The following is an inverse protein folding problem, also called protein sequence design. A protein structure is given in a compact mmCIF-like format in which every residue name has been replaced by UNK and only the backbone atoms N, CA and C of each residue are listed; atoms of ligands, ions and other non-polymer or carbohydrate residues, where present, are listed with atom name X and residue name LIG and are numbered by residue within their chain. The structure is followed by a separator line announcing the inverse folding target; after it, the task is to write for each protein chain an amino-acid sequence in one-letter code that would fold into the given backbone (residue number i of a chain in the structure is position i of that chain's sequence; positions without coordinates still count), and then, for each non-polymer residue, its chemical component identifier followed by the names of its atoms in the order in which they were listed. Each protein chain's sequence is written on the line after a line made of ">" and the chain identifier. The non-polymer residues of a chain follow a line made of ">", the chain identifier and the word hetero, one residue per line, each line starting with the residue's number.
data_IF_664989602726
#
_entry.id   IF_664989602726
#
_cell.length_a   1.000
_cell.length_b   1.000
_cell.length_c   1.000
_cell.angle_alpha   90.00
_cell.angle_beta   90.00
_cell.angle_gamma   90.00
#
_symmetry.space_group_name_H-M   'P 1'
#
loop_
_entity.id
_entity.type
_entity.pdbx_description
1 polymer ?
#
# COMPACT_ATOMS: atom_id res chain seq x y z
N UNK A 1 -36.16 15.01 26.95
CA UNK A 1 -36.56 16.05 26.00
C UNK A 1 -36.86 16.51 26.85
N UNK A 2 -36.54 17.31 27.82
CA UNK A 2 -37.42 18.03 29.18
C UNK A 2 -37.05 19.82 28.27
N UNK A 3 -36.92 20.25 27.62
CA UNK A 3 -36.70 21.17 26.89
C UNK A 3 -37.46 21.47 25.63
N UNK A 4 -37.92 20.27 25.01
CA UNK A 4 -38.82 20.69 24.08
C UNK A 4 -40.20 21.07 24.44
N UNK A 5 -40.47 22.54 23.81
CA UNK A 5 -42.00 23.05 23.91
C UNK A 5 -42.41 24.15 22.96
N UNK A 6 -43.49 24.73 23.13
CA UNK A 6 -44.07 25.70 22.24
C UNK A 6 -43.85 26.83 22.91
N UNK A 7 -42.74 27.65 21.61
CA UNK A 7 -42.17 29.25 22.12
C UNK A 7 -43.50 30.05 22.62
N UNK A 8 -44.93 29.94 22.35
CA UNK A 8 -45.88 30.66 22.28
C UNK A 8 -46.57 30.39 23.72
N UNK A 9 -47.07 29.22 24.05
CA UNK A 9 -47.56 29.00 25.31
C UNK A 9 -46.70 27.99 25.96
N UNK A 10 -45.79 27.48 26.12
CA UNK A 10 -45.19 27.01 26.74
C UNK A 10 -45.20 25.77 27.11
N UNK A 11 -46.11 25.03 26.28
CA UNK A 11 -46.78 23.85 26.55
C UNK A 11 -45.28 22.78 25.99
N UNK A 12 -45.23 21.52 26.58
CA UNK A 12 -44.35 20.32 26.28
C UNK A 12 -44.90 19.73 25.94
N UNK A 13 -44.35 18.48 25.04
CA UNK A 13 -44.87 17.17 24.20
C UNK A 13 -45.64 16.53 25.19
N UNK A 14 -47.22 16.60 24.93
CA UNK A 14 -47.75 15.54 25.61
C UNK A 14 -48.89 15.25 24.23
N UNK A 15 -49.53 13.78 24.79
CA UNK A 15 -50.75 13.09 24.13
C UNK A 15 -51.67 13.93 23.22
N UNK A 16 -51.42 13.63 22.02
CA UNK A 16 -52.62 14.61 20.88
C UNK A 16 -51.80 16.10 20.55
N UNK A 17 -50.61 16.63 21.75
CA UNK A 17 -49.92 18.08 20.89
C UNK A 17 -48.92 17.48 20.10
N UNK A 18 -49.14 18.20 18.66
CA UNK A 18 -47.81 18.27 17.95
C UNK A 18 -47.07 19.26 17.87
N UNK A 19 -45.91 18.99 17.51
CA UNK A 19 -44.94 20.89 17.24
C UNK A 19 -44.80 20.90 16.48
N UNK A 20 -44.69 22.14 15.74
CA UNK A 20 -44.20 22.23 14.10
C UNK A 20 -42.95 23.73 14.36
N UNK A 21 -42.08 23.16 13.46
CA UNK A 21 -40.95 23.82 13.37
C UNK A 21 -40.79 25.32 12.62
N UNK A 22 -40.77 26.07 12.62
CA UNK A 22 -40.62 27.01 11.72
C UNK A 22 -39.02 27.14 10.96
N UNK A 23 -39.36 27.75 9.94
CA UNK A 23 -37.62 28.25 9.02
C UNK A 23 -36.25 29.13 9.86
N UNK A 24 -37.51 30.19 11.17
CA UNK A 24 -36.75 30.21 11.80
C UNK A 24 -36.33 30.26 13.09
N UNK A 25 -36.66 28.87 13.00
CA UNK A 25 -35.84 28.05 14.16
C UNK A 25 -36.84 28.04 15.45
N UNK A 26 -38.02 28.76 15.72
CA UNK A 26 -38.95 28.67 16.14
C UNK A 26 -39.87 27.60 16.28
N UNK A 27 -40.55 27.00 17.63
CA UNK A 27 -41.74 25.91 17.24
C UNK A 27 -43.13 25.97 18.09
N UNK A 28 -43.87 25.46 17.37
CA UNK A 28 -45.48 25.97 17.84
C UNK A 28 -45.95 24.80 17.96
N UNK A 29 -47.20 24.61 19.23
CA UNK A 29 -47.82 22.90 19.02
C UNK A 29 -49.08 23.69 17.80
N UNK A 30 -49.61 22.80 17.98
CA UNK A 30 -51.12 22.47 16.89
C UNK A 30 -52.03 23.31 17.20
N UNK A 31 -52.24 23.37 18.45
CA UNK A 31 -53.24 25.03 19.37
C UNK A 31 -52.89 25.94 19.08
N UNK A 32 -51.48 26.41 18.90
CA UNK A 32 -51.33 27.47 18.91
C UNK A 32 -51.17 28.39 17.59
N UNK A 33 -51.00 26.65 16.44
CA UNK A 33 -51.19 27.23 14.74
C UNK A 33 -52.76 27.90 14.34
N UNK A 34 -53.56 26.40 14.71
CA UNK A 34 -55.12 26.64 14.50
C UNK A 34 -55.35 28.03 15.08
N UNK A 35 -55.21 28.97 16.12
CA UNK A 35 -55.91 29.70 16.87
C UNK A 35 -55.07 30.98 16.06
N UNK A 36 -53.88 30.80 15.23
CA UNK A 36 -53.43 32.35 14.85
C UNK A 36 -54.04 32.48 13.65
N UNK A 37 -54.27 33.97 13.76
CA UNK A 37 -55.22 34.89 12.61
C UNK A 37 -53.91 34.84 11.37
N UNK A 38 -52.47 34.97 11.54
CA UNK A 38 -51.12 35.06 10.76
C UNK A 38 -51.23 33.48 10.12
N UNK A 39 -51.55 33.00 9.31
CA UNK A 39 -50.94 32.00 8.20
C UNK A 39 -49.46 32.49 8.06
N UNK A 40 -48.54 32.03 8.20
CA UNK A 40 -47.12 31.84 7.68
C UNK A 40 -46.48 33.02 8.56
N UNK A 41 -46.60 33.84 9.75
CA UNK A 41 -45.69 34.37 10.14
C UNK A 41 -45.36 33.96 12.03
N UNK A 42 -44.13 33.90 11.80
CA UNK A 42 -43.98 33.48 13.69
C UNK A 42 -44.22 34.35 14.49
N UNK A 43 -44.96 33.99 15.80
CA UNK A 43 -45.40 34.00 16.56
C UNK A 43 -44.19 35.15 17.54
N UNK A 44 -42.98 34.84 17.34
CA UNK A 44 -41.89 35.04 18.10
C UNK A 44 -40.98 36.34 17.87
N UNK A 45 -40.49 36.01 16.56
CA UNK A 45 -39.70 36.87 15.56
C UNK A 45 -40.62 38.18 14.44
N UNK A 46 -41.94 37.43 14.20
CA UNK A 46 -42.69 38.29 13.66
C UNK A 46 -42.24 38.56 11.90
N UNK A 47 -41.15 37.84 11.44
CA UNK A 47 -40.82 37.45 10.49
C UNK A 47 -41.37 36.14 9.62
N UNK A 48 -41.98 36.21 8.36
CA UNK A 48 -42.47 35.39 7.75
C UNK A 48 -41.83 34.11 7.78
N UNK A 49 -42.56 32.89 7.81
CA UNK A 49 -41.81 31.67 7.64
C UNK A 49 -42.39 30.44 7.34
N UNK A 50 -42.05 29.15 6.54
CA UNK A 50 -42.61 27.83 6.50
C UNK A 50 -42.74 27.64 7.59
N UNK A 51 -43.36 26.81 8.01
CA UNK A 51 -43.82 25.80 8.91
C UNK A 51 -43.64 23.94 8.66
N UNK A 52 -43.23 23.44 9.31
CA UNK A 52 -42.43 21.68 9.38
C UNK A 52 -43.00 21.60 9.88
N UNK A 53 -44.31 20.28 9.97
CA UNK A 53 -44.79 19.87 11.73
C UNK A 53 -43.11 18.75 11.80
N UNK A 54 -42.88 18.71 13.04
CA UNK A 54 -41.87 17.61 13.99
C UNK A 54 -43.04 16.43 13.92
N UNK A 55 -42.11 15.58 13.06
CA UNK A 55 -42.02 13.82 12.91
C UNK A 55 -40.97 13.56 12.82
N UNK A 56 -40.45 12.36 13.44
CA UNK A 56 -39.58 11.43 14.07
C UNK A 56 -38.74 11.40 12.58
N UNK A 57 -39.75 11.15 11.11
CA UNK A 57 -38.62 11.06 9.83
C UNK A 57 -38.36 12.18 9.16
N UNK A 58 -38.03 13.39 9.97
CA UNK A 58 -37.16 14.11 9.24
C UNK A 58 -36.06 14.45 8.68
N UNK A 59 -35.49 15.39 7.87
CA UNK A 59 -34.15 15.17 7.21
C UNK A 59 -33.11 15.20 8.33
N UNK A 60 -32.27 14.27 8.38
CA UNK A 60 -31.03 14.07 9.24
C UNK A 60 -30.67 15.45 9.87
N UNK A 61 -30.12 16.13 9.37
CA UNK A 61 -29.59 17.74 9.99
C UNK A 61 -30.50 18.65 10.55
N UNK A 62 -31.70 18.05 10.63
CA UNK A 62 -32.87 18.72 11.59
C UNK A 62 -32.85 17.70 12.36
N UNK A 63 -32.76 16.68 12.30
CA UNK A 63 -32.95 15.80 13.81
C UNK A 63 -31.81 15.95 14.23
N UNK A 64 -30.63 16.62 14.26
CA UNK A 64 -29.29 16.50 15.24
C UNK A 64 -29.38 17.88 16.09
N UNK A 65 -30.36 18.48 16.01
CA UNK A 65 -30.61 19.66 16.48
C UNK A 65 -31.88 19.07 17.91
N UNK A 66 -32.17 18.26 17.42
CA UNK A 66 -32.96 17.19 18.30
C UNK A 66 -32.73 16.31 19.43
N UNK A 67 -31.22 15.68 18.83
CA UNK A 67 -30.41 14.81 19.20
C UNK A 67 -29.67 14.98 20.66
N UNK A 68 -29.39 13.95 21.53
CA UNK A 68 -28.31 14.39 23.07
C UNK A 68 -26.73 14.54 21.95
N UNK A 69 -26.58 16.15 22.39
CA UNK A 69 -24.95 16.47 22.19
C UNK A 69 -24.14 14.82 22.86
N UNK A 70 -24.22 14.70 23.51
CA UNK A 70 -22.99 13.64 24.10
C UNK A 70 -23.22 12.27 23.27
N UNK A 71 -24.79 12.02 22.15
CA UNK A 71 -24.22 11.10 21.60
C UNK A 71 -23.76 11.14 19.58
N UNK A 72 -23.91 12.74 19.64
CA UNK A 72 -23.86 13.39 18.49
C UNK A 72 -22.04 13.31 18.80
N UNK A 73 -21.49 13.87 19.55
CA UNK A 73 -20.20 13.54 20.42
C UNK A 73 -19.67 12.19 20.18
N UNK A 74 -20.20 11.36 20.70
CA UNK A 74 -19.50 9.88 20.37
C UNK A 74 -19.86 9.02 19.55
N UNK A 75 -20.68 9.86 18.62
CA UNK A 75 -20.47 9.10 16.99
C UNK A 75 -19.39 9.78 16.60
N UNK A 76 -19.26 10.74 16.73
CA UNK A 76 -17.74 11.98 15.85
C UNK A 76 -16.63 11.13 16.38
N UNK A 77 -16.67 11.00 17.55
CA UNK A 77 -15.70 10.31 18.28
C UNK A 77 -15.07 8.93 17.66
N UNK A 78 -16.22 7.82 17.84
CA UNK A 78 -15.83 6.85 16.98
C UNK A 78 -15.31 7.07 15.63
N UNK A 79 -16.01 8.04 14.99
CA UNK A 79 -15.92 7.88 13.61
C UNK A 79 -13.80 8.25 13.52
N UNK A 80 -13.73 9.44 14.25
CA UNK A 80 -12.32 10.00 14.26
C UNK A 80 -11.28 8.51 14.86
N UNK A 81 -11.77 7.70 15.85
CA UNK A 81 -10.81 6.82 16.29
C UNK A 81 -10.84 5.81 15.47
N UNK A 82 -11.35 5.38 14.07
CA UNK A 82 -11.85 4.80 12.95
C UNK A 82 -10.78 5.30 12.00
N UNK A 83 -10.29 6.51 11.46
CA UNK A 83 -9.75 7.26 11.02
C UNK A 83 -8.45 7.66 11.31
N UNK A 84 -8.23 7.37 12.57
CA UNK A 84 -6.53 8.02 13.16
C UNK A 84 -6.20 6.11 13.11
N UNK A 85 -7.19 5.22 13.14
CA UNK A 85 -6.12 3.69 13.58
C UNK A 85 -5.98 3.37 12.10
N UNK A 86 -7.06 3.87 10.92
CA UNK A 86 -6.32 2.97 9.83
C UNK A 86 -5.43 4.58 9.44
N UNK A 87 -5.43 5.63 9.81
CA UNK A 87 -3.92 6.38 9.34
C UNK A 87 -2.88 5.74 10.04
N UNK A 88 -2.68 5.34 11.18
CA UNK A 88 -2.01 4.44 11.86
C UNK A 88 -1.13 3.69 10.86
N UNK A 89 -2.20 2.42 10.42
CA UNK A 89 -1.75 1.46 10.30
C UNK A 89 -0.99 2.06 8.79
N UNK A 90 -1.46 2.78 7.57
CA UNK A 90 -0.99 3.09 6.49
C UNK A 90 0.42 3.81 6.80
N UNK A 91 0.59 4.28 7.32
CA UNK A 91 1.81 5.35 8.22
C UNK A 91 2.79 4.19 8.60
N UNK A 92 2.63 3.35 9.43
CA UNK A 92 3.30 2.12 9.51
C UNK A 92 3.83 1.27 8.59
N UNK A 93 3.26 1.17 7.54
CA UNK A 93 3.51 0.33 6.25
C UNK A 93 4.00 0.77 5.61
N UNK A 94 3.70 2.21 5.63
CA UNK A 94 4.79 2.94 4.44
C UNK A 94 6.09 3.31 4.55
N UNK A 95 6.66 3.55 6.37
CA UNK A 95 7.51 3.33 7.11
C UNK A 95 8.52 2.36 6.79
N UNK A 96 7.72 1.21 6.92
CA UNK A 96 8.51 -0.20 6.71
C UNK A 96 9.14 -0.55 5.84
N UNK A 97 8.30 0.10 4.61
CA UNK A 97 8.51 -0.38 3.26
C UNK A 97 9.26 0.72 2.53
N UNK A 98 9.47 2.02 3.57
CA UNK A 98 10.70 2.56 3.39
C UNK A 98 11.91 2.58 3.61
N UNK A 99 12.19 1.69 5.21
CA UNK A 99 13.24 0.88 5.50
C UNK A 99 13.59 -0.65 4.85
N UNK A 100 12.84 -0.93 4.13
CA UNK A 100 13.11 -2.36 3.52
C UNK A 100 13.64 -1.86 2.06
N UNK A 101 13.20 -0.47 1.43
CA UNK A 101 13.73 0.26 0.11
C UNK A 101 15.20 0.57 0.33
N UNK A 102 15.63 1.34 1.67
CA UNK A 102 16.90 1.65 1.86
C UNK A 102 17.51 0.40 2.17
N UNK A 103 17.26 -0.23 2.95
CA UNK A 103 18.24 -1.32 3.37
C UNK A 103 18.79 -2.48 1.80
N UNK A 104 17.78 -2.69 0.97
CA UNK A 104 18.17 -3.67 -0.64
C UNK A 104 18.67 -2.64 -1.46
N UNK A 105 18.68 -1.11 -1.04
CA UNK A 105 19.45 -0.16 -1.80
C UNK A 105 20.56 -0.04 -1.48
N UNK A 106 21.06 -0.04 -0.35
CA UNK A 106 22.52 -0.02 0.86
C UNK A 106 23.28 -1.39 0.25
N UNK A 107 22.44 -2.74 0.36
CA UNK A 107 23.39 -3.89 -0.30
C UNK A 107 23.41 -3.57 -1.87
N UNK A 108 22.63 -3.55 -2.42
CA UNK A 108 22.79 -3.27 -4.25
C UNK A 108 24.44 -2.57 -4.46
N UNK A 109 24.23 -1.31 -3.31
CA UNK A 109 25.57 -0.47 -3.31
C UNK A 109 26.96 -1.27 -2.95
N UNK A 110 26.60 -2.26 -2.29
CA UNK A 110 27.64 -3.01 -1.62
C UNK A 110 28.33 -3.83 -2.54
N UNK A 111 26.79 -5.05 -2.92
CA UNK A 111 27.38 -5.38 -3.95
C UNK A 111 28.02 -5.10 -5.32
N UNK A 112 27.47 -3.78 -6.13
CA UNK A 112 28.32 -3.30 -6.99
C UNK A 112 29.62 -3.03 -6.93
N UNK A 113 29.92 -2.65 -5.12
CA UNK A 113 31.48 -2.19 -5.07
C UNK A 113 32.48 -3.34 -5.06
N UNK A 114 31.57 -4.86 -4.43
CA UNK A 114 32.30 -6.26 -4.59
C UNK A 114 32.55 -6.83 -6.19
N UNK A 115 31.71 -6.52 -6.81
CA UNK A 115 31.38 -7.12 -8.05
C UNK A 115 33.13 -6.07 -9.06
N UNK A 116 32.75 -4.60 -8.47
CA UNK A 116 33.92 -3.88 -9.36
C UNK A 116 35.22 -4.45 -8.85
N UNK A 117 35.73 -4.76 -7.21
CA UNK A 117 36.31 -4.98 -6.76
C UNK A 117 37.00 -6.49 -7.42
N UNK A 118 35.97 -7.34 -7.47
CA UNK A 118 36.51 -8.89 -7.95
C UNK A 118 37.06 -8.30 -10.24
N UNK A 119 36.40 -7.75 -9.85
CA UNK A 119 36.24 -7.35 -11.88
C UNK A 119 37.67 -6.60 -12.49
N UNK A 120 37.90 -5.51 -11.41
CA UNK A 120 39.67 -5.14 -11.12
C UNK A 120 40.55 -6.51 -11.30
N UNK A 121 40.57 -7.67 -9.87
CA UNK A 121 41.56 -8.65 -9.69
C UNK A 121 41.33 -9.35 -11.21
N UNK A 122 40.21 -9.75 -11.57
CA UNK A 122 40.01 -10.75 -12.66
C UNK A 122 41.05 -10.47 -13.79
N UNK A 123 41.09 -9.12 -13.92
CA UNK A 123 41.75 -8.36 -15.11
C UNK A 123 43.08 -8.52 -14.84
N UNK A 124 43.51 -7.84 -13.34
CA UNK A 124 45.26 -8.66 -13.34
C UNK A 124 45.62 -9.76 -13.56
N UNK A 125 44.88 -10.77 -12.91
CA UNK A 125 45.13 -12.30 -13.31
C UNK A 125 45.03 -12.41 -14.61
N UNK A 126 44.28 -12.05 -15.40
CA UNK A 126 44.05 -12.10 -16.75
C UNK A 126 45.67 -11.75 -17.20
N UNK A 127 46.14 -10.13 -17.23
CA UNK A 127 47.47 -9.82 -17.55
C UNK A 127 48.18 -10.95 -16.65
N UNK A 128 48.64 -11.21 -15.98
CA UNK A 128 49.62 -12.30 -14.64
C UNK A 128 49.45 -13.67 -15.79
N UNK A 129 48.40 -14.23 -16.13
CA UNK A 129 48.50 -15.47 -17.04
C UNK A 129 49.03 -15.37 -18.39
N UNK A 130 48.87 -14.09 -19.04
CA UNK A 130 49.37 -13.98 -20.45
C UNK A 130 50.36 -13.84 -20.27
N UNK A 131 50.97 -13.04 -19.36
CA UNK A 131 52.83 -12.34 -18.74
C UNK A 131 53.44 -13.94 -19.11
N UNK A 132 52.79 -15.40 -18.37
CA UNK A 132 53.57 -16.75 -18.03
C UNK A 132 53.78 -17.54 -19.08
N UNK A 133 52.72 -17.10 -20.14
CA UNK A 133 52.65 -17.95 -20.64
C UNK A 133 53.35 -17.76 -21.97
N UNK A 134 53.27 -15.86 -22.20
CA UNK A 134 54.40 -15.73 -22.75
C UNK A 134 55.88 -15.94 -22.21
N UNK A 135 56.41 -16.22 -21.55
CA UNK A 135 57.74 -16.69 -20.98
C UNK A 135 57.36 -18.14 -21.06
N UNK A 136 56.67 -18.66 -20.92
CA UNK A 136 56.80 -20.61 -21.15
C UNK A 136 57.04 -20.92 -22.60
N UNK A 137 56.54 -20.20 -23.02
CA UNK A 137 57.08 -20.30 -24.71
C UNK A 137 58.32 -20.07 -25.09
N UNK A 138 58.29 -18.39 -24.81
CA UNK A 138 59.73 -18.59 -25.07
C UNK A 138 60.68 -19.07 -24.52
N UNK A 139 60.71 -20.15 -23.51
CA UNK A 139 61.43 -20.86 -22.65
C UNK A 139 61.37 -22.01 -23.20
N UNK A 140 60.63 -23.10 -24.00
CA UNK A 140 60.45 -23.97 -24.40
C UNK A 140 61.21 -23.76 -25.77
N UNK A 141 61.41 -22.31 -26.49
CA UNK A 141 62.12 -21.96 -27.91
C UNK A 141 63.35 -22.37 -27.56
N UNK A 142 63.98 -21.93 -26.13
CA UNK A 142 65.67 -22.37 -25.81
C UNK A 142 65.66 -23.47 -25.24
N UNK A 143 65.27 -24.53 -24.71
CA UNK A 143 65.08 -25.65 -24.42
C UNK A 143 64.98 -27.04 -25.32
N UNK A 144 65.37 -26.26 -26.68
CA UNK A 144 65.48 -27.44 -27.77
C UNK A 144 67.18 -27.49 -28.45
N UNK A 145 68.36 -28.33 -27.95
CA UNK A 145 69.50 -28.23 -28.28
C UNK A 145 69.85 -29.18 -28.91
N UNK A 146 68.80 -29.97 -29.50
CA UNK A 146 69.23 -30.95 -30.32
C UNK A 146 67.98 -31.25 -31.33
N UNK A 147 67.51 -30.50 -32.55
CA UNK A 147 67.28 -31.11 -33.80
C UNK A 147 68.47 -31.54 -34.42
N UNK A 148 69.02 -32.59 -34.33
CA UNK A 148 69.50 -33.35 -35.39
C UNK A 148 68.71 -34.25 -36.53
N UNK A 149 68.89 -34.02 -37.70
CA UNK A 149 67.97 -34.50 -38.46
C UNK A 149 68.62 -35.99 -38.83
N UNK A 150 67.90 -37.34 -38.39
CA UNK A 150 67.95 -38.35 -38.57
C UNK A 150 67.04 -38.98 -39.97
N UNK A 151 68.29 -38.80 -40.72
CA UNK A 151 68.00 -39.63 -41.96
C UNK A 151 68.03 -41.07 -42.04
N UNK A 152 66.93 -41.26 -42.64
CA UNK A 152 66.05 -42.68 -42.51
C UNK A 152 66.91 -44.21 -42.50
N UNK A 153 67.35 -44.83 -41.59
CA UNK A 153 67.95 -46.20 -41.86
C UNK A 153 66.88 -47.38 -41.28
N UNK A 154 66.60 -48.01 -41.77
CA UNK A 154 65.69 -49.17 -41.93
C UNK A 154 65.87 -50.12 -40.17
N UNK A 155 65.08 -49.96 -39.19
CA UNK A 155 65.55 -51.14 -38.74
C UNK A 155 63.79 -51.74 -37.83
N UNK A 156 62.98 -52.51 -38.64
CA UNK A 156 61.92 -52.67 -38.03
C UNK A 156 62.07 -53.56 -36.74
N UNK A 157 61.61 -53.66 -35.79
CA UNK A 157 60.43 -54.54 -35.54
C UNK A 157 59.28 -54.22 -33.76
N UNK A 158 58.52 -54.65 -33.50
CA UNK A 158 57.13 -54.53 -33.93
C UNK A 158 56.22 -53.95 -32.34
N UNK A 159 55.06 -53.65 -32.94
CA UNK A 159 54.35 -54.05 -31.66
C UNK A 159 53.23 -52.46 -31.29
N UNK A 160 52.22 -52.03 -32.23
CA UNK A 160 50.96 -51.24 -32.61
C UNK A 160 50.05 -51.99 -31.92
N UNK A 161 49.50 -52.05 -30.85
CA UNK A 161 48.55 -52.01 -30.22
C UNK A 161 47.77 -51.38 -29.46
N UNK A 162 47.26 -50.34 -29.95
CA UNK A 162 46.28 -49.45 -29.42
C UNK A 162 45.08 -50.00 -28.37
N UNK A 163 45.17 -49.34 -27.34
CA UNK A 163 43.79 -49.71 -26.33
C UNK A 163 44.20 -48.11 -25.39
N UNK A 164 43.49 -47.35 -25.82
CA UNK A 164 43.31 -46.44 -24.73
C UNK A 164 41.71 -46.53 -24.54
N UNK A 165 41.55 -46.73 -23.04
CA UNK A 165 40.33 -47.06 -22.41
C UNK A 165 39.30 -45.84 -22.65
N UNK A 166 38.24 -45.97 -22.92
CA UNK A 166 37.27 -45.23 -23.32
C UNK A 166 36.78 -45.18 -21.37
N UNK A 167 37.30 -44.19 -21.36
CA UNK A 167 36.27 -44.07 -20.04
C UNK A 167 35.56 -43.10 -20.16
N UNK A 168 34.15 -43.49 -20.35
CA UNK A 168 32.78 -42.90 -20.13
C UNK A 168 32.63 -42.17 -18.83
N UNK A 169 33.12 -40.84 -19.10
CA UNK A 169 33.06 -39.64 -17.94
C UNK A 169 31.25 -39.82 -18.46
N UNK A 170 30.53 -40.40 -17.63
CA UNK A 170 29.04 -40.02 -17.30
C UNK A 170 28.87 -38.28 -16.55
N UNK A 171 27.86 -37.82 -17.78
CA UNK A 171 27.20 -36.84 -17.06
C UNK A 171 26.46 -36.85 -16.19
N UNK A 172 26.97 -36.57 -15.44
CA UNK A 172 26.25 -36.35 -13.71
C UNK A 172 25.20 -35.36 -13.99
N UNK A 173 24.17 -35.00 -14.73
CA UNK A 173 23.22 -34.62 -14.94
C UNK A 173 22.60 -34.57 -13.59
N UNK A 174 22.66 -33.47 -12.68
CA UNK A 174 22.02 -32.94 -11.03
C UNK A 174 20.98 -32.00 -11.60
N UNK A 175 19.88 -32.02 -11.52
CA UNK A 175 18.48 -31.15 -12.14
C UNK A 175 18.53 -30.15 -11.03
N UNK A 176 18.51 -28.89 -11.06
CA UNK A 176 18.77 -27.43 -10.72
C UNK A 176 17.68 -26.69 -11.46
N UNK A 177 16.11 -27.12 -11.82
CA UNK A 177 15.59 -26.22 -12.12
C UNK A 177 15.06 -25.72 -10.98
N UNK A 178 15.01 -24.88 -10.46
CA UNK A 178 14.95 -23.58 -9.06
C UNK A 178 14.69 -22.45 -10.29
N UNK A 179 13.52 -22.25 -10.52
CA UNK A 179 12.99 -20.95 -10.53
C UNK A 179 13.26 -20.45 -9.42
N UNK A 180 14.09 -19.68 -9.61
CA UNK A 180 14.19 -18.09 -8.86
C UNK A 180 13.05 -17.20 -9.23
N UNK A 181 11.75 -17.55 -8.63
CA UNK A 181 10.40 -16.08 -8.25
C UNK A 181 11.19 -15.01 -8.64
N UNK A 182 11.80 -14.11 -9.21
CA UNK A 182 11.72 -12.68 -9.13
C UNK A 182 10.56 -12.14 -8.74
N UNK A 183 10.22 -12.13 -7.31
CA UNK A 183 9.16 -11.03 -6.79
C UNK A 183 9.82 -9.66 -7.11
N UNK A 184 9.95 -9.09 -8.00
CA UNK A 184 10.28 -7.71 -8.53
C UNK A 184 8.37 -7.52 -8.82
N UNK A 185 8.29 -6.91 -7.54
CA UNK A 185 6.88 -5.75 -8.04
C UNK A 185 7.54 -4.78 -8.57
N UNK A 186 7.39 -5.31 -10.00
CA UNK A 186 7.57 -3.50 -10.34
C UNK A 186 5.69 -3.15 -9.79
N UNK A 187 5.74 -1.62 -9.63
CA UNK A 187 4.35 -0.98 -9.72
C UNK A 187 3.83 -0.93 -11.50
N UNK A 188 2.77 -2.12 -11.71
CA UNK A 188 2.79 -1.85 -12.94
C UNK A 188 1.77 -0.04 -13.18
N UNK A 189 2.42 0.27 -14.26
CA UNK A 189 2.14 1.42 -14.39
C UNK A 189 0.76 1.62 -15.45
N UNK A 190 0.06 2.67 -14.09
CA UNK A 190 -1.30 2.93 -14.50
C UNK A 190 -1.07 3.71 -16.14
N UNK A 191 -1.54 3.06 -17.19
CA UNK A 191 -1.51 3.57 -18.68
C UNK A 191 -3.08 4.35 -18.31
N UNK A 192 -2.79 5.59 -18.42
CA UNK A 192 -4.34 6.68 -18.17
C UNK A 192 -4.74 6.26 -19.82
N UNK A 193 -5.21 5.20 -20.27
CA UNK A 193 -6.08 5.92 -21.61
C UNK A 193 -7.40 6.82 -21.60
N UNK A 194 -7.05 7.65 -21.66
CA UNK A 194 -8.27 8.66 -22.12
C UNK A 194 -8.88 7.93 -23.24
N UNK A 195 -10.54 7.53 -22.61
CA UNK A 195 -11.54 7.46 -23.75
C UNK A 195 -13.05 8.13 -22.96
N UNK A 196 -13.53 9.37 -23.70
CA UNK A 196 -14.54 10.04 -23.78
C UNK A 196 -15.80 9.49 -23.46
N UNK A 197 -16.62 9.41 -23.23
CA UNK A 197 -18.10 9.44 -23.74
C UNK A 197 -19.62 9.27 -22.58
N UNK A 198 -20.45 10.56 -22.54
CA UNK A 198 -21.31 10.37 -21.80
C UNK A 198 -22.01 9.78 -21.01
N UNK A 199 -22.37 10.09 -19.92
CA UNK A 199 -23.88 10.05 -18.89
C UNK A 199 -24.60 8.61 -19.09
N UNK A 200 -24.88 8.66 -17.55
CA UNK A 200 -26.37 8.68 -17.10
C UNK A 200 -26.57 8.73 -15.67
N UNK A 201 -27.25 9.75 -14.96
CA UNK A 201 -27.74 9.61 -13.65
C UNK A 201 -28.35 8.31 -13.42
N UNK A 202 -27.74 7.59 -11.94
CA UNK A 202 -29.19 7.19 -11.29
C UNK A 202 -28.31 6.90 -10.25
N UNK A 203 -28.88 7.16 -9.06
CA UNK A 203 -29.24 7.14 -7.54
C UNK A 203 -29.43 5.84 -7.15
N UNK A 204 -28.55 5.28 -6.02
CA UNK A 204 -28.85 3.63 -5.94
C UNK A 204 -28.12 3.65 -4.31
N UNK A 205 -29.02 4.05 -3.22
CA UNK A 205 -29.16 3.93 -2.02
C UNK A 205 -28.77 2.43 -1.54
N UNK A 206 -28.09 2.26 -1.22
CA UNK A 206 -27.58 0.17 -0.87
C UNK A 206 -26.61 0.27 0.82
N UNK A 207 -27.21 0.11 1.86
CA UNK A 207 -26.50 0.27 3.10
C UNK A 207 -25.49 -1.09 3.16
N UNK A 208 -24.38 -0.28 2.37
CA UNK A 208 -23.18 -1.98 2.45
C UNK A 208 -22.43 -1.92 3.95
N UNK A 209 -22.79 -2.84 5.10
CA UNK A 209 -22.07 -3.24 6.14
C UNK A 209 -20.89 -3.56 5.30
N UNK A 210 -19.96 -3.30 5.49
CA UNK A 210 -18.17 -3.13 4.88
C UNK A 210 -18.20 -4.83 5.68
N UNK A 211 -18.34 -5.91 4.94
CA UNK A 211 -17.93 -7.27 5.20
C UNK A 211 -16.43 -7.07 4.72
N UNK A 212 -15.23 -6.74 6.14
CA UNK A 212 -13.52 -6.98 5.93
C UNK A 212 -13.41 -8.28 5.93
N UNK A 213 -12.99 -8.78 4.88
CA UNK A 213 -12.61 -10.27 4.84
C UNK A 213 -11.10 -10.04 4.32
N UNK A 214 -10.70 -8.76 4.64
CA UNK A 214 -8.93 -9.11 4.26
C UNK A 214 -8.42 -9.22 5.57
N UNK A 215 -8.55 -10.25 6.09
CA UNK A 215 -7.43 -10.90 7.16
C UNK A 215 -6.09 -10.15 6.98
N UNK A 216 -5.80 -8.93 7.15
CA UNK A 216 -4.46 -8.74 7.01
C UNK A 216 -3.59 -8.57 8.85
N UNK A 217 -2.91 -9.60 8.60
CA UNK A 217 -2.13 -10.48 10.55
C UNK A 217 -1.86 -9.28 11.31
N UNK A 218 -2.11 -9.54 12.45
CA UNK A 218 -1.66 -8.16 13.76
C UNK A 218 -0.35 -7.91 13.76
N UNK A 219 0.05 -6.97 13.39
CA UNK A 219 1.27 -6.18 13.84
C UNK A 219 1.17 -6.39 15.17
N UNK A 220 2.66 -6.93 15.35
CA UNK A 220 3.39 -6.79 17.45
C UNK A 220 3.66 -5.26 17.39
N UNK A 221 2.87 -4.98 18.41
CA UNK A 221 3.57 -3.62 19.48
C UNK A 221 4.63 -2.97 19.48
N UNK A 222 5.10 -2.96 18.55
CA UNK A 222 6.42 -1.73 18.36
C UNK A 222 6.19 -0.41 19.34
N UNK A 223 7.03 -0.70 20.22
CA UNK A 223 6.79 0.33 21.69
C UNK A 223 7.94 1.56 21.06
N UNK A 224 7.91 2.29 20.08
CA UNK A 224 8.48 3.26 19.51
C UNK A 224 8.23 4.44 19.05
N UNK A 225 6.47 4.63 19.17
CA UNK A 225 5.88 5.76 19.14
C UNK A 225 6.06 7.06 19.94
N UNK A 226 6.50 6.74 21.19
CA UNK A 226 6.69 7.83 22.15
C UNK A 226 7.58 9.18 22.04
N UNK A 227 8.15 8.88 21.26
CA UNK A 227 9.48 10.13 21.13
C UNK A 227 9.42 10.76 19.93
N UNK A 228 8.73 10.85 18.89
CA UNK A 228 8.11 11.67 17.80
C UNK A 228 7.85 12.52 18.39
N UNK A 229 6.95 13.28 19.20
CA UNK A 229 6.05 14.23 19.75
C UNK A 229 6.77 15.05 20.79
N UNK A 230 7.79 14.80 20.87
CA UNK A 230 8.66 15.65 21.93
C UNK A 230 9.43 17.17 21.41
N UNK A 231 9.52 17.17 19.69
CA UNK A 231 9.58 18.14 19.04
C UNK A 231 8.85 18.58 17.92
N UNK A 232 7.25 18.91 18.13
CA UNK A 232 7.08 20.21 17.51
C UNK A 232 6.64 20.71 18.95
#
# INVERSE_FOLDING_TARGET
>A
MDWIHCNKCFVQLEQGIFLHLTSCGHMFCNKCLENGISQNTCFVCRVPCTTMKLVPDMNSDVQDYFTDPEEIIKKSWEVLRFQKQHRRRLLSYLLQSTKKFYTARTELKRMQELCQKQHKQMKEYQKLIKHLESKLVNQTKQLSPFNVPISPSSNLSPGFLQSTPTYKRAAKSTPYSQTYQSNLVTPSRISRNRSSSSAHSQRSSTSNRISSTVFTPPTQESAGYINFLKHL
#
